data_IF_709009935045
#
_entry.id   IF_709009935045
#
_cell.length_a   1.000
_cell.length_b   1.000
_cell.length_c   1.000
_cell.angle_alpha   90.00
_cell.angle_beta   90.00
_cell.angle_gamma   90.00
#
_symmetry.space_group_name_H-M   'P 1'
#
loop_
_entity.id
_entity.type
_entity.pdbx_description
1 polymer ?
#
# COMPACT_ATOMS: atom_id res chain seq x y z
N UNK A 1 12.75 4.07 -7.25
CA UNK A 1 11.91 3.93 -8.61
C UNK A 1 11.67 1.90 -8.39
N UNK A 2 10.59 1.41 -8.64
CA UNK A 2 10.70 -0.01 -8.76
C UNK A 2 11.04 0.01 -10.81
N UNK A 3 11.68 -0.71 -10.69
CA UNK A 3 12.29 -1.10 -12.24
C UNK A 3 11.12 -0.62 -13.77
N UNK A 4 9.84 -1.27 -13.25
CA UNK A 4 8.75 -0.95 -14.26
C UNK A 4 8.52 0.49 -14.82
N UNK A 5 8.29 1.71 -13.91
CA UNK A 5 8.09 3.18 -14.60
C UNK A 5 9.13 3.01 -15.74
N UNK A 6 10.20 2.75 -16.39
CA UNK A 6 10.91 2.95 -17.10
C UNK A 6 10.21 2.13 -18.57
N UNK A 7 9.54 1.20 -17.92
CA UNK A 7 9.02 0.54 -19.46
C UNK A 7 7.33 1.32 -20.15
N UNK A 8 7.40 2.03 -20.85
CA UNK A 8 5.73 2.62 -21.12
C UNK A 8 4.59 1.52 -21.03
N UNK A 9 4.35 0.34 -21.50
CA UNK A 9 3.66 -0.39 -21.35
C UNK A 9 3.17 -1.26 -19.31
N UNK A 10 4.23 -0.72 -18.18
CA UNK A 10 3.97 -1.20 -17.37
C UNK A 10 2.80 -1.37 -16.99
N UNK A 11 1.71 0.15 -17.03
CA UNK A 11 0.35 0.32 -16.74
C UNK A 11 -0.73 -0.96 -17.43
N UNK A 12 -0.18 -1.34 -18.68
CA UNK A 12 -0.81 -2.24 -19.16
C UNK A 12 -0.52 -4.02 -18.37
N UNK A 13 0.25 -3.88 -18.12
CA UNK A 13 0.20 -5.40 -17.46
C UNK A 13 -0.33 -5.56 -16.30
N UNK A 14 -0.91 -4.57 -15.35
CA UNK A 14 -1.63 -4.16 -14.67
C UNK A 14 -3.53 -4.77 -14.68
N UNK A 15 -3.36 -3.77 -15.93
CA UNK A 15 -4.96 -4.35 -16.97
C UNK A 15 -4.78 -5.89 -17.22
N UNK A 16 -3.62 -6.43 -17.98
CA UNK A 16 -3.51 -7.55 -18.03
C UNK A 16 -3.94 -8.78 -17.09
N UNK A 17 -3.32 -8.38 -15.57
CA UNK A 17 -3.16 -8.86 -14.49
C UNK A 17 -4.73 -8.87 -13.75
N UNK A 18 -5.18 -8.09 -14.06
CA UNK A 18 -6.92 -7.53 -13.77
C UNK A 18 -7.71 -8.92 -14.59
N UNK A 19 -7.72 -8.76 -16.33
CA UNK A 19 -8.08 -9.77 -16.75
C UNK A 19 -8.03 -11.27 -15.99
N UNK A 20 -6.90 -11.36 -15.91
CA UNK A 20 -6.21 -12.93 -15.86
C UNK A 20 -7.04 -13.35 -14.16
N UNK A 21 -6.88 -12.56 -13.51
CA UNK A 21 -7.29 -12.88 -12.18
C UNK A 21 -9.33 -13.01 -11.92
N UNK A 22 -9.95 -12.46 -13.31
CA UNK A 22 -10.99 -12.27 -13.40
C UNK A 22 -11.53 -13.65 -13.98
N UNK A 23 -11.12 -13.79 -15.12
CA UNK A 23 -11.29 -15.40 -15.85
C UNK A 23 -11.29 -16.33 -15.06
N UNK A 24 -9.89 -16.32 -14.00
CA UNK A 24 -9.87 -17.25 -13.50
C UNK A 24 -10.94 -17.05 -11.98
N UNK A 25 -11.20 -16.29 -11.18
CA UNK A 25 -12.66 -16.39 -10.60
C UNK A 25 -13.49 -17.09 -11.53
N UNK A 26 -13.95 -16.31 -12.29
CA UNK A 26 -15.13 -16.72 -13.30
C UNK A 26 -15.39 -18.39 -13.48
N UNK A 27 -13.79 -19.26 -13.83
CA UNK A 27 -13.83 -20.80 -14.22
C UNK A 27 -13.15 -21.19 -12.54
N UNK A 28 -13.45 -20.64 -11.59
CA UNK A 28 -13.48 -21.35 -10.20
C UNK A 28 -11.42 -21.70 -9.92
N UNK A 29 -10.55 -21.15 -10.99
CA UNK A 29 -9.38 -21.81 -11.40
C UNK A 29 -8.85 -21.31 -10.02
N UNK A 30 -7.87 -21.64 -9.49
CA UNK A 30 -6.84 -21.15 -8.22
C UNK A 30 -5.81 -20.22 -9.18
N UNK A 31 -6.02 -19.29 -8.64
CA UNK A 31 -4.58 -17.94 -8.87
C UNK A 31 -3.57 -18.25 -7.60
N UNK A 32 -2.30 -18.39 -7.78
CA UNK A 32 -1.30 -18.83 -6.88
C UNK A 32 -0.85 -17.33 -5.35
N UNK A 33 -2.01 -16.20 -5.27
CA UNK A 33 -1.75 -15.11 -4.94
C UNK A 33 -2.77 -15.00 -4.23
N UNK A 34 -1.90 -14.05 -2.60
CA UNK A 34 -3.08 -13.13 -1.56
C UNK A 34 -3.24 -11.43 -2.03
N UNK A 35 -4.29 -11.37 -1.79
CA UNK A 35 -4.21 -9.94 -2.16
C UNK A 35 -4.70 -9.51 -0.44
N UNK A 36 -3.59 -8.66 -0.26
CA UNK A 36 -3.25 -7.69 0.87
C UNK A 36 -4.81 -7.10 1.28
N UNK A 37 -5.10 -6.92 2.29
CA UNK A 37 -6.34 -6.38 2.94
C UNK A 37 -6.63 -4.63 2.21
N UNK A 38 -5.30 -3.95 2.61
CA UNK A 38 -5.63 -2.41 1.96
C UNK A 38 -6.13 -2.61 0.56
N UNK A 39 -5.36 -3.53 -0.40
CA UNK A 39 -5.99 -3.35 -2.05
C UNK A 39 -7.14 -3.92 -1.46
N UNK A 40 -8.03 -4.66 -0.95
CA UNK A 40 -9.64 -4.91 -1.49
C UNK A 40 -10.78 -4.36 -0.49
N UNK A 41 -10.15 -3.47 0.53
CA UNK A 41 -10.77 -2.10 0.97
C UNK A 41 -10.58 -1.31 -0.38
N UNK A 42 -10.00 -0.88 -0.71
CA UNK A 42 -9.69 -0.33 -2.29
C UNK A 42 -10.69 0.19 -3.33
N UNK A 43 -10.83 -1.76 -3.58
CA UNK A 43 -11.34 -1.81 -4.81
C UNK A 43 -12.87 -1.95 -4.25
N UNK A 44 -13.04 -1.97 -2.98
CA UNK A 44 -14.52 -1.40 -2.37
C UNK A 44 -14.72 -0.19 -2.31
N UNK A 45 -14.02 0.53 -2.59
CA UNK A 45 -13.79 2.18 -2.01
C UNK A 45 -14.10 2.80 -0.12
N UNK A 46 -13.66 1.91 0.05
CA UNK A 46 -13.27 1.58 1.57
C UNK A 46 -12.10 2.41 2.15
N UNK A 47 -11.95 3.22 3.11
CA UNK A 47 -10.49 3.78 3.37
C UNK A 47 -9.71 2.98 4.12
N UNK A 48 -8.53 3.21 3.89
CA UNK A 48 -7.23 2.43 4.58
C UNK A 48 -6.69 3.08 5.92
N UNK A 49 -6.73 2.06 6.93
CA UNK A 49 -6.42 2.84 7.95
C UNK A 49 -5.05 1.98 8.34
N UNK A 50 -4.72 2.31 9.48
CA UNK A 50 -3.04 2.42 9.98
C UNK A 50 -3.52 0.53 9.88
N UNK A 51 -4.53 0.49 10.65
CA UNK A 51 -4.46 -1.59 10.98
C UNK A 51 -4.76 -1.98 9.80
N UNK A 52 -5.18 -1.66 8.95
CA UNK A 52 -5.52 -2.46 7.94
C UNK A 52 -3.83 -2.44 6.92
N UNK A 53 -2.90 -1.65 7.07
CA UNK A 53 -1.76 -1.96 6.75
C UNK A 53 -0.56 -3.04 7.32
N UNK A 54 -0.86 -3.17 8.71
CA UNK A 54 -0.18 -3.99 9.13
C UNK A 54 0.45 -5.33 8.72
N UNK A 55 0.14 -5.99 7.86
CA UNK A 55 0.61 -6.98 7.27
C UNK A 55 1.19 -6.66 6.26
N UNK A 56 0.91 -5.91 5.58
CA UNK A 56 0.90 -5.33 4.10
C UNK A 56 2.45 -4.67 4.63
N UNK A 57 2.85 -4.24 5.16
CA UNK A 57 3.98 -3.37 5.01
C UNK A 57 4.18 -3.31 7.66
N UNK A 58 4.68 -4.16 7.88
CA UNK A 58 5.15 -4.19 9.63
C UNK A 58 5.98 -3.32 9.62
N UNK A 59 6.66 -2.59 8.82
CA UNK A 59 7.79 -1.45 9.15
C UNK A 59 7.54 0.12 9.34
N UNK A 60 6.49 -0.20 8.23
CA UNK A 60 5.53 1.04 8.39
C UNK A 60 4.96 1.42 9.56
N UNK A 61 4.41 -0.30 9.48
CA UNK A 61 3.33 0.07 10.79
C UNK A 61 3.82 0.46 12.27
N UNK A 62 4.86 -0.21 12.21
CA UNK A 62 5.65 0.37 13.28
C UNK A 62 5.61 0.92 13.74
N UNK A 63 6.85 1.87 12.62
CA UNK A 63 6.97 2.99 12.45
C UNK A 63 5.79 4.49 12.89
N UNK A 64 4.96 4.53 12.17
CA UNK A 64 3.67 5.03 12.27
C UNK A 64 3.10 4.61 13.83
N UNK A 65 3.33 3.65 14.38
CA UNK A 65 2.79 3.80 15.85
C UNK A 65 3.59 3.86 16.81
N UNK A 66 5.32 3.74 16.44
CA UNK A 66 6.34 5.03 17.34
C UNK A 66 6.15 6.16 17.24
N UNK A 67 5.51 6.59 16.37
CA UNK A 67 5.41 8.63 16.53
C UNK A 67 3.87 8.71 17.54
N UNK A 68 2.96 8.15 17.20
CA UNK A 68 1.52 7.79 17.66
C UNK A 68 1.98 8.04 19.30
N UNK A 69 2.91 7.05 19.72
CA UNK A 69 3.21 6.24 20.94
C UNK A 69 4.14 7.51 21.82
N UNK A 70 5.00 8.69 20.89
CA UNK A 70 6.23 9.06 21.62
C UNK A 70 5.52 9.95 22.26
N UNK A 71 7.04 10.58 23.41
CA UNK A 71 6.15 11.49 24.49
C UNK A 71 5.77 12.85 23.59
N UNK A 72 4.81 13.52 24.06
CA UNK A 72 4.62 15.01 23.14
C UNK A 72 5.56 15.51 23.53
N UNK A 73 6.32 15.95 24.43
CA UNK A 73 7.23 16.91 24.59
C UNK A 73 8.73 16.79 24.21
N UNK A 74 8.76 15.47 23.55
CA UNK A 74 9.83 14.67 22.69
C UNK A 74 9.33 15.47 21.65
N UNK A 75 8.11 14.89 20.91
CA UNK A 75 7.97 15.30 19.34
C UNK A 75 8.10 16.30 19.02
N UNK A 76 7.32 17.67 20.22
CA UNK A 76 7.20 19.11 19.88
C UNK A 76 8.58 19.43 19.98
N UNK A 77 10.03 18.94 20.41
CA UNK A 77 10.75 19.29 20.22
C UNK A 77 11.47 18.97 18.79
N UNK A 78 11.34 18.48 18.22
CA UNK A 78 11.49 18.47 16.42
C UNK A 78 12.97 17.68 16.09
N UNK A 79 12.45 16.69 17.29
CA UNK A 79 13.75 15.71 17.45
C UNK A 79 14.25 15.01 15.99
N UNK A 80 13.02 14.34 15.80
CA UNK A 80 12.78 13.60 14.38
C UNK A 80 13.13 14.25 12.92
N UNK A 81 12.57 15.57 13.11
CA UNK A 81 12.95 16.78 11.41
C UNK A 81 11.92 16.33 10.83
N UNK A 82 10.94 15.65 11.35
CA UNK A 82 9.70 15.36 10.32
C UNK A 82 8.92 15.99 10.08
N UNK A 83 8.29 16.07 8.81
CA UNK A 83 7.75 17.62 8.30
C UNK A 83 6.26 16.53 7.10
N UNK A 84 5.14 17.53 6.72
CA UNK A 84 4.51 16.95 5.90
C UNK A 84 5.13 16.38 4.52
N UNK A 85 5.83 15.74 4.64
CA UNK A 85 6.52 15.51 2.97
C UNK A 85 6.90 13.66 2.98
N UNK A 86 7.03 13.23 1.83
CA UNK A 86 7.02 11.72 1.69
C UNK A 86 8.31 12.23 1.03
N UNK A 87 9.71 11.60 1.71
CA UNK A 87 10.95 10.88 0.99
C UNK A 87 10.92 9.73 0.20
N UNK A 88 11.22 9.64 -0.72
CA UNK A 88 11.64 8.60 -1.79
C UNK A 88 13.26 8.75 -2.31
N UNK A 89 14.05 7.36 -2.35
CA UNK A 89 15.42 7.51 -2.95
C UNK A 89 14.92 6.69 -4.33
N UNK A 90 14.93 7.43 -5.26
CA UNK A 90 14.68 7.15 -6.71
C UNK A 90 16.13 7.10 -7.52
N UNK A 91 16.55 6.07 -7.92
CA UNK A 91 17.70 5.84 -8.57
C UNK A 91 19.17 6.56 -7.92
N UNK A 92 19.23 6.97 -6.90
CA UNK A 92 20.27 7.25 -6.25
C UNK A 92 19.53 8.64 -5.78
N UNK A 93 18.22 9.56 -7.05
CA UNK A 93 18.00 10.59 -6.71
C UNK A 93 16.80 10.70 -5.84
N UNK A 94 16.85 11.37 -4.13
CA UNK A 94 16.15 12.03 -3.48
C UNK A 94 14.90 12.67 -3.55
N UNK A 95 13.84 12.11 -4.08
CA UNK A 95 12.28 13.07 -3.86
C UNK A 95 11.72 13.23 -3.18
N UNK A 96 11.48 14.17 -3.03
CA UNK A 96 10.50 14.77 -2.11
C UNK A 96 8.91 15.42 -2.45
N UNK A 97 7.97 14.58 -1.86
CA UNK A 97 6.45 14.48 -2.37
C UNK A 97 5.98 15.67 -0.67
N UNK A 98 5.27 16.52 -1.41
CA UNK A 98 4.54 16.83 -0.14
C UNK A 98 2.70 16.59 0.17
N UNK A 99 3.02 15.80 1.14
CA UNK A 99 1.51 15.41 1.18
C UNK A 99 0.40 16.33 1.91
N UNK A 100 0.60 17.35 1.62
CA UNK A 100 -0.36 18.59 1.59
C UNK A 100 0.37 19.92 1.40
N UNK A 101 -0.43 21.01 1.06
CA UNK A 101 -0.23 22.27 0.57
C UNK A 101 0.73 22.86 1.29
N UNK A 102 2.12 23.11 1.27
CA UNK A 102 3.11 23.49 1.94
C UNK A 102 3.31 23.41 3.02
N UNK A 103 3.59 21.15 2.87
CA UNK A 103 3.75 20.46 4.01
C UNK A 103 5.41 20.28 4.18
N UNK A 104 6.38 20.68 3.43
CA UNK A 104 7.77 21.02 4.20
C UNK A 104 7.71 21.97 4.04
N UNK A 105 6.74 23.08 4.92
CA UNK A 105 6.91 23.93 5.61
C UNK A 105 6.37 23.92 7.37
N UNK A 106 5.42 22.32 7.34
CA UNK A 106 4.75 22.09 8.51
C UNK A 106 5.44 20.79 9.68
N UNK A 107 5.83 21.07 10.39
CA UNK A 107 7.06 20.03 11.03
C UNK A 107 5.46 19.30 12.11
N UNK A 108 6.28 18.16 12.34
CA UNK A 108 5.20 16.83 12.66
C UNK A 108 5.47 17.58 14.51
N UNK A 109 4.01 17.77 15.13
CA UNK A 109 4.23 17.85 16.36
C UNK A 109 3.20 17.12 17.10
N UNK A 110 3.16 17.33 18.90
CA UNK A 110 2.16 16.08 19.14
C UNK A 110 0.54 16.02 18.60
N UNK A 111 -0.07 17.47 18.17
CA UNK A 111 -1.35 17.91 18.21
C UNK A 111 -1.66 17.56 16.62
N UNK A 112 -0.71 17.74 15.64
CA UNK A 112 -0.67 17.07 14.04
C UNK A 112 -0.32 15.84 13.85
N UNK A 113 0.21 15.21 14.36
CA UNK A 113 0.59 13.44 14.20
C UNK A 113 -0.11 12.58 13.48
N UNK A 114 -1.65 12.75 14.30
CA UNK A 114 -2.15 11.50 13.90
C UNK A 114 -2.70 12.50 12.18
N UNK A 115 -2.91 13.15 11.94
CA UNK A 115 -3.47 13.86 10.07
C UNK A 115 -1.81 13.32 9.46
N UNK A 116 -0.27 13.33 10.00
CA UNK A 116 0.62 12.84 9.36
C UNK A 116 0.44 11.53 9.10
N UNK A 117 -0.03 11.07 9.86
CA UNK A 117 0.05 9.30 9.39
C UNK A 117 -1.11 9.37 8.99
N UNK A 118 -2.15 9.90 8.70
CA UNK A 118 -2.87 9.32 7.79
C UNK A 118 -2.64 10.05 6.41
N UNK A 119 -2.15 11.48 6.07
CA UNK A 119 -2.00 11.18 5.08
C UNK A 119 -0.48 10.35 3.99
N UNK A 120 0.15 10.05 5.16
CA UNK A 120 1.22 8.52 4.78
C UNK A 120 0.55 7.65 4.50
N UNK A 121 -0.43 7.11 5.13
CA UNK A 121 -0.90 6.10 4.95
C UNK A 121 -1.86 6.20 2.91
N UNK A 122 -3.09 7.31 3.45
CA UNK A 122 -3.32 7.61 1.83
C UNK A 122 -2.11 7.75 0.91
N UNK A 123 -1.05 8.17 1.12
CA UNK A 123 -0.12 8.57 -0.30
C UNK A 123 0.30 7.37 -1.11
N UNK A 124 0.93 6.83 0.46
CA UNK A 124 1.70 5.80 -0.13
C UNK A 124 0.37 3.93 -0.80
N UNK A 125 -0.59 4.00 0.06
CA UNK A 125 -1.14 3.00 -0.18
C UNK A 125 -2.16 3.43 -0.96
N UNK A 126 -2.63 4.14 -1.63
CA UNK A 126 -3.91 5.18 -1.82
C UNK A 126 -3.13 5.58 -3.76
N UNK A 127 -2.81 6.92 -2.89
CA UNK A 127 -2.39 7.70 -4.47
C UNK A 127 -1.42 7.45 -5.44
N UNK A 128 -0.43 6.69 -4.54
CA UNK A 128 0.44 6.25 -5.19
C UNK A 128 0.65 5.39 -6.04
N UNK A 129 -0.85 4.35 -5.79
CA UNK A 129 -0.85 3.21 -6.73
C UNK A 129 -2.34 3.07 -7.72
N UNK A 130 -2.83 4.80 -7.48
CA UNK A 130 -4.08 4.43 -8.09
C UNK A 130 -4.29 4.21 -9.63
N UNK A 131 -3.54 4.67 -10.11
CA UNK A 131 -2.70 4.48 -11.63
C UNK A 131 -2.94 3.10 -12.17
N UNK A 132 -2.15 2.10 -11.25
CA UNK A 132 -2.18 0.54 -10.95
C UNK A 132 -3.43 -0.38 -11.34
N UNK A 133 -4.16 0.96 -9.87
CA UNK A 133 -5.39 0.01 -9.51
C UNK A 133 -6.47 0.24 -10.21
N UNK A 134 -6.44 1.62 -11.17
CA UNK A 134 -7.44 1.99 -11.82
C UNK A 134 -7.25 1.20 -13.43
N UNK A 135 -6.43 0.44 -13.92
CA UNK A 135 -5.75 -0.08 -15.10
C UNK A 135 -6.06 -1.72 -14.53
N UNK A 136 -5.91 -2.02 -13.24
CA UNK A 136 -6.46 -3.61 -12.76
C UNK A 136 -7.61 -3.44 -12.68
N UNK A 137 -8.16 -2.91 -12.01
CA UNK A 137 -9.99 -2.54 -12.31
C UNK A 137 -10.73 -2.68 -13.74
N UNK A 138 -10.27 -1.94 -14.15
CA UNK A 138 -10.34 -2.11 -16.12
C UNK A 138 -10.27 -3.41 -16.44
N UNK A 139 -9.16 -3.64 -16.35
CA UNK A 139 -9.11 -5.03 -16.77
C UNK A 139 -9.76 -6.20 -16.17
N UNK A 140 -10.23 -6.13 -14.96
CA UNK A 140 -11.10 -7.14 -14.32
C UNK A 140 -12.55 -6.87 -14.69
N UNK A 141 -12.77 -5.70 -14.82
CA UNK A 141 -14.10 -5.54 -15.68
C UNK A 141 -14.13 -5.57 -17.40
N UNK A 142 -13.37 -5.90 -17.62
CA UNK A 142 -13.42 -5.99 -18.91
C UNK A 142 -13.38 -7.68 -19.47
N UNK A 143 -13.78 -8.91 -18.06
CA UNK A 143 -14.36 -10.16 -18.06
C UNK A 143 -15.23 -10.09 -17.40
N UNK A 144 -15.73 -9.40 -16.15
CA UNK A 144 -17.33 -9.59 -15.59
C UNK A 144 -18.31 -8.64 -16.27
N UNK A 145 -17.83 -7.94 -17.18
CA UNK A 145 -18.45 -6.66 -17.53
C UNK A 145 -19.32 -5.96 -16.84
N UNK A 146 -19.65 -5.98 -15.39
CA UNK A 146 -20.13 -5.12 -14.37
C UNK A 146 -19.86 -5.03 -13.13
N UNK A 147 -19.65 -3.89 -12.66
CA UNK A 147 -19.13 -3.45 -10.98
C UNK A 147 -20.02 -4.13 -9.88
N UNK A 148 -20.79 -4.81 -9.99
CA UNK A 148 -21.83 -5.57 -9.18
C UNK A 148 -21.30 -6.74 -8.95
N UNK A 149 -21.05 -7.39 -10.40
CA UNK A 149 -20.28 -8.81 -10.40
C UNK A 149 -18.83 -8.75 -9.70
N UNK A 150 -17.80 -7.76 -9.99
CA UNK A 150 -16.93 -7.41 -9.86
C UNK A 150 -16.86 -7.58 -8.06
N UNK A 151 -17.76 -6.73 -7.61
CA UNK A 151 -18.14 -6.58 -5.60
C UNK A 151 -18.19 -7.98 -5.45
N UNK A 152 -19.26 -8.70 -5.98
CA UNK A 152 -19.53 -10.01 -5.36
C UNK A 152 -18.34 -11.29 -5.38
N UNK A 153 -17.36 -11.08 -7.02
CA UNK A 153 -16.37 -11.53 -6.99
C UNK A 153 -15.28 -11.62 -5.39
N UNK A 154 -15.26 -10.30 -5.49
CA UNK A 154 -14.32 -9.60 -4.52
C UNK A 154 -14.80 -9.80 -2.97
N UNK A 155 -15.86 -9.70 -2.74
CA UNK A 155 -16.71 -10.17 -1.15
C UNK A 155 -15.87 -11.73 -1.54
N UNK A 156 -16.17 -12.76 -2.39
CA UNK A 156 -16.12 -13.80 -1.86
C UNK A 156 -14.48 -14.42 -1.77
N UNK A 157 -13.79 -13.41 -1.89
CA UNK A 157 -12.25 -13.35 -1.90
C UNK A 157 -11.88 -13.27 0.09
N UNK A 158 -12.70 -12.28 0.52
CA UNK A 158 -12.90 -11.64 2.01
C UNK A 158 -13.49 -12.51 2.75
N UNK A 159 -14.53 -13.87 2.28
CA UNK A 159 -15.06 -14.54 3.49
C UNK A 159 -14.37 -15.97 3.77
N UNK A 160 -12.86 -15.99 4.09
CA UNK A 160 -12.26 -17.17 4.27
C UNK A 160 -11.39 -16.85 5.51
N UNK A 161 -11.54 -15.70 6.48
CA UNK A 161 -10.78 -15.36 7.43
C UNK A 161 -11.51 -15.39 8.88
N UNK A 162 -12.23 -16.62 9.30
CA UNK A 162 -12.84 -16.90 10.38
C UNK A 162 -11.73 -17.50 11.30
N UNK A 163 -11.10 -18.84 11.27
CA UNK A 163 -10.34 -19.39 11.66
C UNK A 163 -8.75 -19.29 12.40
N UNK A 164 -8.35 -17.87 12.27
CA UNK A 164 -7.13 -17.34 12.73
C UNK A 164 -5.79 -18.43 11.75
N UNK A 165 -6.40 -18.63 10.59
CA UNK A 165 -5.20 -19.89 9.85
C UNK A 165 -5.44 -18.33 8.60
N UNK A 166 -4.42 -17.60 8.23
CA UNK A 166 -3.72 -17.00 7.13
C UNK A 166 -3.68 -18.33 5.86
N UNK A 167 -5.03 -18.84 5.65
CA UNK A 167 -5.22 -19.70 4.52
C UNK A 167 -5.72 -18.77 3.61
N UNK A 168 -4.79 -17.52 3.13
CA UNK A 168 -4.77 -17.11 1.57
C UNK A 168 -5.05 -18.32 0.69
N UNK A 169 -6.12 -18.39 0.00
CA UNK A 169 -6.93 -19.60 -0.87
C UNK A 169 -5.69 -20.15 -1.64
N UNK A 170 -5.07 -21.40 -0.76
CA UNK A 170 -3.96 -22.07 -0.81
C UNK A 170 -3.49 -22.57 -2.60
N UNK A 171 -3.63 -21.29 -3.35
CA UNK A 171 -3.22 -21.63 -4.90
C UNK A 171 -1.65 -21.61 -4.90
N UNK A 172 -1.75 -23.09 -5.45
CA UNK A 172 0.06 -23.15 -5.79
C UNK A 172 0.04 -22.74 -7.06
N UNK A 173 1.10 -22.10 -6.95
CA UNK A 173 2.05 -21.64 -8.54
C UNK A 173 1.98 -21.00 -9.61
N UNK A 174 1.95 -19.71 -9.59
CA UNK A 174 2.67 -19.16 -10.93
C UNK A 174 3.42 -18.10 -10.73
N UNK A 175 4.97 -18.74 -10.37
CA UNK A 175 6.01 -18.23 -9.87
C UNK A 175 6.34 -16.85 -10.40
N UNK A 176 5.95 -16.30 -11.84
CA UNK A 176 6.75 -15.72 -12.93
C UNK A 176 5.53 -14.41 -12.27
N UNK A 177 3.89 -14.49 -11.54
CA UNK A 177 3.42 -13.40 -11.43
C UNK A 177 3.55 -12.89 -9.52
N UNK A 178 4.17 -14.23 -8.95
CA UNK A 178 4.45 -13.54 -7.69
C UNK A 178 5.79 -12.68 -7.67
N UNK A 179 6.49 -12.56 -8.78
CA UNK A 179 7.44 -11.45 -8.71
C UNK A 179 6.98 -10.36 -9.02
N UNK A 180 6.19 -10.29 -10.04
CA UNK A 180 5.71 -9.04 -10.39
C UNK A 180 4.55 -8.35 -9.24
N UNK A 181 3.74 -9.20 -8.69
CA UNK A 181 2.46 -8.34 -7.98
C UNK A 181 3.26 -8.57 -6.23
N UNK A 182 4.35 -8.93 -5.69
CA UNK A 182 5.70 -8.87 -4.82
C UNK A 182 6.42 -7.50 -5.14
N UNK A 183 6.24 -6.68 -5.97
CA UNK A 183 7.24 -6.14 -6.49
C UNK A 183 6.87 -4.32 -6.75
N UNK A 184 5.19 -5.09 -7.50
CA UNK A 184 3.95 -4.41 -7.83
C UNK A 184 3.75 -3.47 -5.84
N UNK A 185 3.46 -4.39 -5.27
CA UNK A 185 3.52 -3.69 -3.52
C UNK A 185 4.92 -4.16 -3.01
N UNK A 186 6.13 -3.71 -3.45
CA UNK A 186 7.40 -3.60 -2.97
C UNK A 186 7.49 -2.44 -2.52
N UNK A 187 7.18 -2.09 -1.20
CA UNK A 187 7.18 -1.10 -0.25
C UNK A 187 8.57 -0.58 -0.75
N UNK A 188 8.70 0.94 -1.10
CA UNK A 188 9.69 1.34 -1.63
C UNK A 188 10.63 1.70 0.38
N UNK A 189 11.73 1.40 -0.41
CA UNK A 189 12.47 0.89 0.65
C UNK A 189 12.65 2.46 1.59
N UNK A 190 11.98 2.22 3.02
CA UNK A 190 11.81 3.11 3.89
C UNK A 190 12.90 3.49 4.49
N UNK A 191 13.06 5.09 4.23
CA UNK A 191 14.10 5.97 4.78
C UNK A 191 14.38 5.61 6.40
N UNK A 192 15.53 5.19 7.00
CA UNK A 192 15.27 5.36 8.40
C UNK A 192 16.07 6.87 8.92
N UNK A 193 15.22 6.84 9.98
CA UNK A 193 15.77 8.14 10.63
C UNK A 193 16.03 7.43 12.09
N UNK A 194 17.35 8.06 12.86
CA UNK A 194 17.17 7.85 14.41
C UNK A 194 17.04 8.32 15.05
N UNK A 195 16.03 7.78 15.95
CA UNK A 195 15.68 8.75 17.12
C UNK A 195 17.02 8.44 18.22
N UNK A 196 17.10 9.58 19.29
CA UNK A 196 17.94 10.22 20.36
C UNK A 196 17.60 9.15 20.94
N UNK A 197 16.41 8.54 21.39
CA UNK A 197 16.53 6.91 22.21
C UNK A 197 16.87 5.72 21.73
N UNK A 198 17.62 5.64 20.71
CA UNK A 198 18.52 4.62 20.08
C UNK A 198 17.90 3.55 19.28
N UNK A 199 16.65 4.24 18.65
CA UNK A 199 15.52 3.39 17.95
C UNK A 199 15.34 4.12 16.33
N UNK A 200 15.08 3.20 15.65
CA UNK A 200 15.00 3.36 13.92
C UNK A 200 13.39 3.80 13.28
N UNK A 201 13.22 5.20 13.34
CA UNK A 201 11.60 5.31 12.76
C UNK A 201 11.92 5.13 10.90
N UNK A 202 11.00 4.82 10.36
CA UNK A 202 11.31 4.11 9.23
C UNK A 202 10.47 4.75 8.08
N UNK A 203 10.57 5.73 7.26
CA UNK A 203 9.76 6.40 6.42
C UNK A 203 9.97 6.54 4.75
#
# INVERSE_FOLDING_TARGET
FSVYKVNPLHLEYYRFAGRVIALALMHNTQVGIVFGRALLLQLDRINVSLEDIKDADPFLYSSCKQILEMDPCVVDQDVLGLTFTWEVDELGVKKVVELCPKGNNISVNSINRNKYIDLNIEHQFVTSIAKQLSKFSQGFLDIVGNEKNMKLFLKSLELKDHDGMCMGVKVKSLSTIRRHILNIMAIKRPTARYTGSGRYVYF
#
